data_IF_844737400307
#
_entry.id   IF_844737400307
#
_cell.length_a   1.000
_cell.length_b   1.000
_cell.length_c   1.000
_cell.angle_alpha   90.00
_cell.angle_beta   90.00
_cell.angle_gamma   90.00
#
_symmetry.space_group_name_H-M   'P 1'
#
loop_
_entity.id
_entity.type
_entity.pdbx_description
1 polymer ?
#
# COMPACT_ATOMS: atom_id res chain seq x y z
N UNK A 1 31.40 -1.19 13.34
CA UNK A 1 29.70 -1.93 12.98
C UNK A 1 29.46 -0.71 11.67
N UNK A 2 29.67 -1.13 10.35
CA UNK A 2 29.95 -0.31 9.25
C UNK A 2 28.22 -0.38 9.06
N UNK A 3 27.35 0.60 9.21
CA UNK A 3 26.20 0.41 8.15
C UNK A 3 26.50 -0.22 6.82
N UNK A 4 26.12 -1.12 6.47
CA UNK A 4 25.96 -1.19 5.01
C UNK A 4 24.78 -0.44 4.14
N UNK A 5 24.60 0.73 4.01
CA UNK A 5 24.13 2.04 3.27
C UNK A 5 23.64 1.07 1.49
N UNK A 6 22.40 0.31 1.32
CA UNK A 6 22.43 -1.23 0.50
C UNK A 6 22.52 0.67 -0.68
N UNK A 7 22.96 0.09 -1.47
CA UNK A 7 22.75 1.36 -2.95
C UNK A 7 21.47 1.78 -2.91
N UNK A 8 21.51 2.82 -3.57
CA UNK A 8 19.19 3.02 -4.26
C UNK A 8 18.75 3.12 -5.35
N UNK A 9 18.09 1.91 -5.50
CA UNK A 9 17.59 1.38 -6.30
C UNK A 9 16.27 1.80 -6.72
N UNK A 10 15.71 2.24 -8.06
CA UNK A 10 14.48 2.34 -8.17
C UNK A 10 13.64 1.42 -6.55
N UNK A 11 13.61 0.43 -6.40
CA UNK A 11 12.69 -0.47 -5.35
C UNK A 11 12.97 0.10 -4.13
N UNK A 12 14.12 0.55 -3.66
CA UNK A 12 15.00 1.59 -2.52
C UNK A 12 14.29 2.43 -2.28
N UNK A 13 13.86 3.35 -3.48
CA UNK A 13 12.76 4.90 -3.68
C UNK A 13 11.47 4.54 -3.56
N UNK A 14 10.78 3.36 -4.08
CA UNK A 14 9.32 3.00 -3.72
C UNK A 14 8.95 2.86 -2.65
N UNK A 15 10.05 1.92 -1.91
CA UNK A 15 9.79 0.92 -0.68
C UNK A 15 9.91 2.12 0.73
N UNK A 16 10.87 3.16 0.33
CA UNK A 16 10.96 4.62 1.39
C UNK A 16 9.22 5.65 1.40
N UNK A 17 9.38 5.30 -0.40
CA UNK A 17 7.71 6.15 -0.34
C UNK A 17 6.27 5.58 0.18
N UNK A 18 6.86 4.34 0.17
CA UNK A 18 5.26 3.48 1.09
C UNK A 18 5.33 3.82 2.64
N UNK A 19 6.86 3.47 3.55
CA UNK A 19 6.65 4.00 4.65
C UNK A 19 6.49 5.48 4.70
N UNK A 20 7.20 6.49 3.78
CA UNK A 20 6.73 7.76 4.32
C UNK A 20 4.73 7.94 4.18
N UNK A 21 4.16 6.88 3.43
CA UNK A 21 3.16 7.24 2.96
C UNK A 21 2.41 6.60 4.06
N UNK A 22 3.04 5.65 4.70
CA UNK A 22 2.31 5.20 5.93
C UNK A 22 2.08 5.67 7.49
N UNK A 23 3.38 6.71 7.47
CA UNK A 23 3.58 7.42 8.31
C UNK A 23 2.73 9.03 8.22
N UNK A 24 2.36 8.93 7.32
CA UNK A 24 1.30 10.60 7.12
C UNK A 24 -0.57 10.10 7.12
N UNK A 25 -0.30 8.85 6.72
CA UNK A 25 -2.15 8.14 6.83
C UNK A 25 -2.86 8.99 8.13
N UNK A 26 -2.34 9.14 9.11
CA UNK A 26 -2.83 8.93 10.34
C UNK A 26 -2.43 10.59 10.74
N UNK A 27 -2.31 11.39 9.95
CA UNK A 27 -1.90 12.79 9.87
C UNK A 27 -2.83 13.68 9.33
N UNK A 28 -3.91 12.87 7.92
CA UNK A 28 -4.41 13.36 6.88
C UNK A 28 -5.49 13.40 7.33
N UNK A 29 -6.61 13.78 6.30
CA UNK A 29 -7.94 13.43 5.94
C UNK A 29 -8.06 11.89 5.95
N UNK A 30 -9.05 11.28 6.39
CA UNK A 30 -9.42 9.83 5.85
C UNK A 30 -9.16 9.26 4.36
N UNK A 31 -8.55 8.40 3.98
CA UNK A 31 -8.79 7.98 2.78
C UNK A 31 -9.40 6.66 2.91
N UNK A 32 -10.29 6.70 2.12
CA UNK A 32 -11.12 5.36 1.81
C UNK A 32 -11.50 4.65 1.16
N UNK A 33 -11.92 3.65 1.40
CA UNK A 33 -11.74 2.13 0.12
C UNK A 33 -12.30 3.04 -1.20
N UNK A 34 -13.82 3.63 -1.12
CA UNK A 34 -14.28 4.25 -2.29
C UNK A 34 -13.44 5.35 -2.76
N UNK A 35 -12.47 5.81 -2.59
CA UNK A 35 -11.43 6.71 -2.84
C UNK A 35 -10.13 6.23 -4.00
N UNK A 36 -10.02 5.37 -3.54
CA UNK A 36 -9.13 4.05 -4.15
C UNK A 36 -9.54 3.37 -4.80
N UNK A 37 -11.19 3.09 -5.10
CA UNK A 37 -11.60 2.54 -6.11
C UNK A 37 -12.03 0.53 -5.65
N UNK A 38 -11.93 0.77 -4.29
CA UNK A 38 -11.83 -0.81 -3.72
C UNK A 38 -13.32 -1.23 -2.57
N UNK A 39 -14.04 -0.14 -2.80
CA UNK A 39 -15.38 -0.64 -2.20
C UNK A 39 -15.97 -1.77 -2.11
N UNK A 40 -15.46 -2.91 -3.51
CA UNK A 40 -15.70 -4.62 -3.56
C UNK A 40 -14.65 -5.56 -3.50
N UNK A 41 -13.34 -4.67 -3.03
CA UNK A 41 -11.88 -5.40 -3.21
C UNK A 41 -12.48 -6.60 -1.78
N UNK A 42 -11.84 -7.98 -2.53
CA UNK A 42 -12.26 -8.49 -2.01
C UNK A 42 -10.83 -8.80 -0.52
N UNK A 43 -10.73 -8.87 0.28
CA UNK A 43 -9.99 -8.89 1.24
C UNK A 43 -9.53 -10.33 1.69
N UNK A 44 -7.92 -10.57 1.47
CA UNK A 44 -7.26 -11.82 2.15
C UNK A 44 -7.23 -11.65 3.43
N UNK A 45 -6.95 -12.76 3.43
CA UNK A 45 -6.82 -12.80 5.11
C UNK A 45 -5.52 -12.30 5.85
N UNK A 46 -6.12 -11.64 7.01
CA UNK A 46 -5.23 -10.72 7.43
C UNK A 46 -3.59 -11.44 7.73
N UNK A 47 -3.03 -12.07 6.95
CA UNK A 47 -2.11 -12.71 7.41
C UNK A 47 -0.56 -11.42 6.81
N UNK A 48 -0.85 -10.38 5.66
CA UNK A 48 -0.46 -9.52 5.23
C UNK A 48 0.11 -8.43 5.94
N UNK A 49 0.50 -8.76 7.57
CA UNK A 49 1.39 -8.16 8.89
C UNK A 49 1.91 -8.58 9.26
N UNK A 50 1.99 -10.00 9.38
CA UNK A 50 2.77 -11.18 10.25
C UNK A 50 3.40 -12.50 9.47
N UNK A 51 4.66 -12.36 10.10
CA UNK A 51 5.49 -13.47 9.21
C UNK A 51 4.66 -14.84 9.89
N UNK A 52 3.86 -15.34 8.91
CA UNK A 52 3.68 -17.05 9.31
C UNK A 52 3.42 -17.51 8.13
N UNK A 53 4.66 -18.80 7.66
CA UNK A 53 4.36 -19.21 5.94
C UNK A 53 2.90 -20.12 6.10
N UNK A 54 2.44 -20.25 6.86
CA UNK A 54 1.19 -21.51 7.11
C UNK A 54 0.22 -20.89 7.62
N UNK A 55 -1.04 -19.73 6.08
CA UNK A 55 -2.38 -19.58 6.76
C UNK A 55 -2.97 -20.15 5.48
N UNK A 56 -3.07 -21.29 4.91
CA UNK A 56 -3.71 -22.08 4.57
C UNK A 56 -5.31 -22.20 5.40
N UNK A 57 -5.71 -21.23 5.39
CA UNK A 57 -7.35 -20.99 6.62
C UNK A 57 -8.00 -20.18 5.40
N UNK A 58 -8.89 -20.68 4.82
CA UNK A 58 -9.97 -19.89 3.79
C UNK A 58 -10.73 -18.55 5.07
N UNK A 59 -10.39 -18.04 5.06
CA UNK A 59 -11.14 -16.76 5.67
C UNK A 59 -12.04 -16.21 4.40
N UNK A 60 -13.48 -16.74 5.08
CA UNK A 60 -14.43 -16.47 4.22
C UNK A 60 -13.85 -14.43 2.97
N UNK A 61 -14.13 -14.34 2.25
CA UNK A 61 -14.01 -13.52 1.31
C UNK A 61 -14.83 -11.97 2.08
N UNK A 62 -14.38 -11.51 2.85
CA UNK A 62 -14.59 -10.17 3.15
C UNK A 62 -14.73 -9.13 1.90
N UNK A 63 -15.97 -8.71 1.77
CA UNK A 63 -15.95 -7.71 1.02
C UNK A 63 -15.21 -6.50 1.84
N UNK A 64 -14.87 -5.09 1.07
CA UNK A 64 -14.23 -4.40 2.01
C UNK A 64 -15.44 -3.12 1.51
N UNK A 65 -16.12 -2.52 2.58
CA UNK A 65 -17.08 -1.59 2.34
C UNK A 65 -16.44 -0.70 1.92
N UNK A 66 -17.19 0.48 1.21
CA UNK A 66 -16.68 1.61 0.91
C UNK A 66 -16.40 2.68 1.56
N UNK A 67 -16.78 2.51 2.98
CA UNK A 67 -16.42 3.77 4.00
C UNK A 67 -14.94 3.09 4.70
N UNK A 68 -14.74 2.10 4.56
CA UNK A 68 -13.55 1.72 5.36
C UNK A 68 -12.49 2.96 5.05
N UNK A 69 -11.93 2.86 5.78
CA UNK A 69 -10.49 3.87 6.00
C UNK A 69 -9.14 3.21 5.90
N UNK A 70 -8.16 3.52 5.08
CA UNK A 70 -6.66 3.35 5.30
C UNK A 70 -6.38 3.83 6.37
N UNK A 71 -5.42 2.45 7.38
CA UNK A 71 -4.65 3.00 8.00
C UNK A 71 -3.05 2.84 7.61
N UNK A 72 -2.89 1.85 7.78
CA UNK A 72 -1.55 1.51 7.10
C UNK A 72 -1.56 0.78 5.81
N UNK A 73 -0.28 1.30 5.09
CA UNK A 73 0.27 0.70 4.04
C UNK A 73 1.73 0.04 4.32
N UNK A 74 1.80 -0.79 3.65
CA UNK A 74 3.13 -2.25 4.01
C UNK A 74 3.16 -2.99 2.58
N UNK A 75 4.88 -2.83 2.39
CA UNK A 75 5.12 -3.41 0.74
C UNK A 75 6.09 -4.59 1.69
N UNK A 76 5.55 -5.97 1.31
CA UNK A 76 5.83 -7.03 1.77
C UNK A 76 6.06 -7.85 0.35
N UNK A 77 7.31 -9.20 0.94
CA UNK A 77 7.79 -9.78 -0.36
C UNK A 77 9.19 -9.34 -0.47
N UNK A 78 9.73 -10.14 -1.48
CA UNK A 78 11.16 -9.43 -2.06
C UNK A 78 11.57 -7.87 -2.39
N UNK A 79 12.81 -7.72 -2.38
CA UNK A 79 12.80 -5.84 -3.03
C UNK A 79 12.57 -6.00 -4.33
N UNK A 80 12.91 -6.98 -5.35
CA UNK A 80 12.68 -6.77 -6.82
C UNK A 80 11.19 -6.86 -7.14
N UNK A 81 10.24 -7.25 -6.46
CA UNK A 81 8.54 -7.38 -6.56
C UNK A 81 7.93 -7.36 -5.14
N UNK A 82 7.93 -6.13 -4.93
CA UNK A 82 7.25 -5.83 -3.14
C UNK A 82 5.82 -5.96 -3.92
N UNK A 83 5.16 -7.01 -3.18
CA UNK A 83 3.35 -6.72 -3.28
C UNK A 83 2.90 -5.39 -1.57
N UNK A 84 1.96 -4.94 -2.35
CA UNK A 84 1.47 -3.71 -1.17
C UNK A 84 0.43 -3.49 -1.07
N UNK A 85 0.40 -3.44 0.63
CA UNK A 85 -0.83 -4.00 0.87
C UNK A 85 -1.50 -3.27 1.83
N UNK A 86 -2.68 -2.87 1.68
CA UNK A 86 -3.15 -1.56 3.07
C UNK A 86 -4.04 -2.29 3.63
N UNK A 87 -3.87 -1.67 5.10
CA UNK A 87 -4.72 -2.25 5.84
C UNK A 87 -5.68 -1.23 6.15
N UNK A 88 -6.97 -1.24 6.25
CA UNK A 88 -8.58 -0.79 6.02
C UNK A 88 -9.34 -1.20 7.42
N UNK A 89 -9.49 -0.42 7.85
CA UNK A 89 -10.58 -0.43 8.80
C UNK A 89 -12.06 0.26 9.03
N UNK A 90 -13.07 -0.30 8.82
CA UNK A 90 -14.18 -0.22 8.72
C UNK A 90 -14.81 0.94 10.40
N UNK A 91 -15.28 2.26 9.95
CA UNK A 91 -15.56 2.83 10.73
C UNK A 91 -16.10 2.54 11.74
N UNK A 92 -17.34 1.55 11.35
CA UNK A 92 -18.90 1.46 11.79
C UNK A 92 -18.55 -0.01 12.60
N UNK A 93 -18.09 -1.08 12.42
CA UNK A 93 -17.87 -2.46 12.69
C UNK A 93 -16.57 -2.41 13.44
N UNK A 94 -15.78 -1.45 13.14
CA UNK A 94 -13.99 -2.16 13.54
C UNK A 94 -13.50 -3.09 13.08
N UNK A 95 -14.16 -3.36 11.89
CA UNK A 95 -14.04 -4.28 11.30
C UNK A 95 -12.13 -4.37 10.49
N UNK A 96 -11.59 -4.93 10.77
CA UNK A 96 -10.17 -4.99 10.09
C UNK A 96 -10.06 -5.83 8.49
N UNK A 97 -9.53 -5.03 7.89
CA UNK A 97 -9.44 -5.86 6.31
C UNK A 97 -7.92 -5.56 5.72
N UNK A 98 -7.41 -6.67 5.06
CA UNK A 98 -6.07 -6.40 4.25
C UNK A 98 -6.70 -6.84 2.72
N UNK A 99 -5.98 -5.78 2.38
CA UNK A 99 -6.25 -5.60 0.63
C UNK A 99 -4.74 -5.37 -0.01
N UNK A 100 -4.41 -6.42 -0.86
CA UNK A 100 -3.03 -5.99 -2.23
C UNK A 100 -3.78 -4.98 -3.05
N UNK A 101 -3.18 -3.30 -2.53
CA UNK A 101 -2.95 -2.70 -3.75
C UNK A 101 -2.23 -2.41 -4.87
N UNK A 102 -2.88 -3.18 -6.00
CA UNK A 102 -2.53 -2.82 -7.79
C UNK A 102 -2.21 -1.71 -7.92
N UNK A 103 -1.56 -1.74 -9.10
CA UNK A 103 -1.10 0.15 -9.35
C UNK A 103 -2.28 0.99 -9.75
N UNK A 104 -3.28 0.42 -9.70
CA UNK A 104 -4.64 1.62 -10.06
C UNK A 104 -5.20 2.42 -8.58
N UNK A 105 -4.56 1.22 -7.79
CA UNK A 105 -4.96 1.78 -6.18
C UNK A 105 -3.63 3.10 -5.53
N UNK A 106 -2.68 2.36 -6.18
CA UNK A 106 -1.67 3.09 -5.75
C UNK A 106 -1.28 4.40 -6.37
N UNK A 107 -1.75 4.57 -7.53
CA UNK A 107 -2.38 5.53 -8.50
C UNK A 107 -3.11 6.69 -7.53
N UNK A 108 -4.11 6.02 -7.21
CA UNK A 108 -5.28 6.99 -6.85
C UNK A 108 -4.63 7.41 -5.04
N UNK A 109 -4.37 6.26 -4.35
CA UNK A 109 -3.30 7.29 -3.27
C UNK A 109 -2.22 8.12 -3.53
N UNK A 110 -1.47 7.62 -4.61
CA UNK A 110 -0.69 9.07 -4.87
C UNK A 110 -1.63 10.54 -4.92
N UNK A 111 -2.61 10.57 -5.77
CA UNK A 111 -3.28 11.54 -6.41
C UNK A 111 -4.40 12.16 -4.69
N UNK A 112 -4.80 11.27 -3.78
CA UNK A 112 -5.18 11.56 -2.48
C UNK A 112 -3.97 12.33 -1.94
N UNK A 113 -3.44 11.46 -1.44
CA UNK A 113 -1.98 12.48 -1.04
C UNK A 113 -1.10 13.26 -1.38
N UNK A 114 -1.56 13.94 -2.97
CA UNK A 114 -0.97 14.51 -3.85
C UNK A 114 0.54 14.16 -3.69
N UNK A 115 1.12 13.07 -4.06
CA UNK A 115 2.02 12.65 -3.90
C UNK A 115 2.77 12.59 -5.05
N UNK A 116 3.79 12.65 -6.02
CA UNK A 116 4.27 12.28 -7.09
C UNK A 116 4.64 10.94 -7.01
N UNK A 117 3.75 10.27 -8.08
CA UNK A 117 3.84 8.62 -8.05
C UNK A 117 5.79 8.91 -8.75
N UNK A 118 6.14 7.83 -7.85
CA UNK A 118 7.39 6.96 -8.14
C UNK A 118 7.13 5.29 -8.65
N UNK A 119 6.00 4.87 -9.15
CA UNK A 119 6.17 3.29 -9.17
C UNK A 119 6.39 2.84 -10.66
N UNK A 120 6.64 2.10 -11.18
CA UNK A 120 6.63 1.42 -12.16
C UNK A 120 7.57 1.96 -13.04
N UNK A 121 7.34 1.95 -14.51
CA UNK A 121 8.04 2.47 -15.48
C UNK A 121 7.71 3.83 -16.07
N UNK A 122 6.99 4.82 -15.38
CA UNK A 122 6.64 6.27 -15.62
C UNK A 122 7.71 7.27 -14.97
N UNK A 123 8.33 6.28 -13.30
CA UNK A 123 9.14 7.08 -12.93
C UNK A 123 10.84 6.99 -13.83
N UNK A 124 10.88 6.71 -14.88
CA UNK A 124 11.76 6.49 -15.83
C UNK A 124 11.34 7.56 -16.80
N UNK A 125 10.08 8.02 -17.09
CA UNK A 125 10.04 8.41 -18.48
C UNK A 125 9.87 10.50 -17.54
N UNK A 126 9.51 10.52 -16.01
CA UNK A 126 9.48 11.65 -15.25
C UNK A 126 11.24 12.44 -15.54
N UNK A 127 12.33 11.72 -15.78
CA UNK A 127 13.76 11.79 -15.58
C UNK A 127 14.25 12.32 -16.67
N UNK A 128 13.61 12.51 -17.93
CA UNK A 128 14.01 12.61 -19.18
C UNK A 128 13.62 14.20 -19.33
N UNK A 129 14.01 15.16 -18.89
CA UNK A 129 13.83 17.06 -19.12
C UNK A 129 15.17 17.30 -18.69
N UNK A 130 15.89 16.52 -19.48
CA UNK A 130 17.35 17.74 -19.55
C UNK A 130 17.18 18.66 -20.58
N UNK A 131 16.94 19.84 -20.13
CA UNK A 131 17.30 20.63 -20.26
C UNK A 131 18.69 21.37 -21.33
#
# INVERSE_FOLDING_TARGET
MHRHQPALTTHTVELDQIRAIDAQLSSRPPITAAMLGMEQAVAGAAAAFAPSMFSLRQSSAAVLGARAVLRHVRAEGTPEYPYVNGRFEDPVTGAVHTVELHSQALHQLCVAMRLSQCWGTDAVLSGSSIR
#
